data_IF_282362497606
#
_entry.id   IF_282362497606
#
_cell.length_a   1.000
_cell.length_b   1.000
_cell.length_c   1.000
_cell.angle_alpha   90.00
_cell.angle_beta   90.00
_cell.angle_gamma   90.00
#
_symmetry.space_group_name_H-M   'P 1'
#
loop_
_entity.id
_entity.type
_entity.pdbx_description
1 polymer ?
#
# COMPACT_ATOMS: atom_id res chain seq x y z
N UNK A 1 -1.86 -19.04 10.66
CA UNK A 1 -1.98 -19.03 9.62
C UNK A 1 -2.13 -17.46 8.96
N UNK A 2 -2.64 -17.01 9.79
CA UNK A 2 -2.78 -15.62 9.90
C UNK A 2 -1.83 -15.14 8.53
N UNK A 3 -0.37 -15.28 8.72
CA UNK A 3 0.60 -14.46 7.48
C UNK A 3 0.04 -14.90 6.19
N UNK A 4 -0.49 -16.17 6.01
CA UNK A 4 -1.22 -16.45 4.91
C UNK A 4 -2.38 -15.39 4.12
N UNK A 5 -1.98 -15.05 2.80
CA UNK A 5 -2.82 -14.27 2.12
C UNK A 5 -3.95 -14.94 1.17
N UNK A 6 -4.87 -14.60 1.23
CA UNK A 6 -5.64 -15.41 0.38
C UNK A 6 -5.65 -14.56 -1.00
N UNK A 7 -5.26 -15.16 -2.11
CA UNK A 7 -5.20 -14.59 -3.64
C UNK A 7 -6.33 -14.52 -3.99
N UNK A 8 -7.32 -15.14 -3.35
CA UNK A 8 -8.61 -14.96 -4.09
C UNK A 8 -9.78 -13.94 -3.71
N UNK A 9 -9.10 -13.59 -2.59
CA UNK A 9 -9.54 -12.30 -1.97
C UNK A 9 -9.18 -11.55 -1.15
N UNK A 10 -9.37 -10.85 -1.32
CA UNK A 10 -9.07 -9.58 -0.41
C UNK A 10 -8.85 -10.07 1.32
N UNK A 11 -7.86 -8.61 1.56
CA UNK A 11 -7.79 -9.41 3.48
C UNK A 11 -7.72 -7.83 3.72
N UNK A 12 -8.58 -7.79 5.03
CA UNK A 12 -8.90 -6.36 5.39
C UNK A 12 -7.61 -6.28 6.66
N UNK A 13 -6.95 -4.87 6.61
CA UNK A 13 -5.42 -4.41 7.61
C UNK A 13 -5.82 -2.96 7.61
N UNK A 14 -6.01 -3.05 8.96
CA UNK A 14 -6.42 -1.47 9.57
C UNK A 14 -4.86 -1.04 9.80
N UNK A 15 -4.57 0.15 9.48
CA UNK A 15 -2.90 0.16 9.77
C UNK A 15 -2.73 1.42 10.26
N UNK A 16 -2.47 1.92 11.47
CA UNK A 16 -2.03 3.23 12.33
C UNK A 16 -0.62 3.73 12.37
N UNK A 17 -0.53 4.76 11.85
CA UNK A 17 1.06 5.19 11.95
C UNK A 17 0.91 6.73 12.26
N UNK A 18 2.46 7.41 12.98
CA UNK A 18 2.43 8.93 13.39
C UNK A 18 2.73 9.33 12.19
N UNK A 19 2.04 10.70 12.52
CA UNK A 19 2.90 11.68 11.19
C UNK A 19 4.40 12.12 11.50
N UNK A 20 5.20 12.00 10.94
CA UNK A 20 6.25 12.30 10.62
C UNK A 20 7.06 11.20 10.75
N UNK A 21 6.75 10.15 11.30
CA UNK A 21 7.70 8.95 11.32
C UNK A 21 7.76 8.29 10.02
N UNK A 22 9.15 7.52 9.94
CA UNK A 22 8.91 6.83 8.68
C UNK A 22 7.94 5.66 8.86
N UNK A 23 7.69 5.44 7.37
CA UNK A 23 6.24 4.72 7.65
C UNK A 23 7.28 3.03 6.24
N UNK A 24 6.67 2.20 7.12
CA UNK A 24 7.51 0.83 6.34
C UNK A 24 6.27 -0.54 6.82
N UNK A 25 5.93 -1.02 5.34
CA UNK A 25 5.27 -1.87 5.76
C UNK A 25 5.88 -3.20 4.69
N UNK A 26 5.97 -4.48 5.05
CA UNK A 26 6.45 -5.36 4.22
C UNK A 26 5.39 -6.71 4.47
N UNK A 27 4.91 -7.05 2.86
CA UNK A 27 3.55 -8.14 2.72
C UNK A 27 4.23 -9.57 2.35
N UNK A 28 3.90 -10.33 2.91
CA UNK A 28 4.56 -11.58 2.19
C UNK A 28 3.25 -12.41 1.54
N UNK A 29 3.67 -12.64 -0.21
CA UNK A 29 2.95 -13.44 -0.43
C UNK A 29 3.06 -14.82 -0.68
N UNK A 30 2.21 -15.55 -0.74
CA UNK A 30 2.45 -16.96 -0.79
C UNK A 30 1.45 -17.82 -1.80
N UNK A 31 1.51 -18.72 -2.70
CA UNK A 31 0.65 -19.42 -3.32
C UNK A 31 -0.24 -20.46 -2.40
N UNK A 32 -1.40 -21.47 -2.46
CA UNK A 32 -2.32 -21.89 -1.65
C UNK A 32 -1.15 -23.21 -1.34
N UNK A 33 -0.41 -23.19 -2.38
CA UNK A 33 0.57 -23.99 -1.26
C UNK A 33 1.57 -23.86 -0.27
N UNK A 34 1.01 -22.80 -0.20
CA UNK A 34 2.46 -21.98 0.79
C UNK A 34 3.76 -22.03 0.80
N UNK A 35 3.85 -21.45 -0.51
CA UNK A 35 5.16 -21.90 -1.59
C UNK A 35 5.45 -19.79 -1.74
N UNK A 36 6.29 -19.20 -1.24
CA UNK A 36 6.66 -17.97 -1.55
C UNK A 36 6.11 -17.39 -3.31
N UNK A 37 5.61 -16.40 -3.04
CA UNK A 37 5.62 -16.20 -4.87
C UNK A 37 7.30 -15.50 -5.79
N UNK A 38 7.58 -15.67 -6.31
CA UNK A 38 8.96 -14.83 -7.25
C UNK A 38 8.82 -13.94 -7.58
N UNK A 39 8.77 -12.66 -6.54
CA UNK A 39 8.22 -11.03 -7.01
C UNK A 39 9.20 -10.98 -7.79
N UNK A 40 10.26 -10.88 -7.53
CA UNK A 40 11.59 -10.30 -8.50
C UNK A 40 11.41 -10.48 -9.46
N UNK A 41 11.61 -12.15 -9.76
CA UNK A 41 11.81 -13.09 -10.87
C UNK A 41 10.36 -12.84 -12.07
N UNK A 42 9.62 -12.98 -11.44
CA UNK A 42 8.45 -12.54 -12.37
C UNK A 42 7.81 -11.08 -12.73
N UNK A 43 8.63 -10.03 -11.77
CA UNK A 43 8.66 -8.80 -12.14
C UNK A 43 6.96 -8.16 -11.70
N UNK A 44 6.45 -8.59 -10.92
CA UNK A 44 5.51 -8.23 -9.36
C UNK A 44 5.92 -6.53 -9.60
N UNK A 45 4.55 -5.89 -9.78
CA UNK A 45 4.70 -4.55 -9.58
C UNK A 45 3.08 -4.65 -8.61
N UNK A 46 3.47 -3.48 -7.82
CA UNK A 46 2.59 -3.19 -6.75
C UNK A 46 2.54 -1.83 -6.90
N UNK A 47 0.82 -1.16 -6.73
CA UNK A 47 0.25 -0.21 -6.19
C UNK A 47 -0.76 -0.05 -5.00
N UNK A 48 -0.25 1.41 -4.57
CA UNK A 48 -0.59 1.53 -3.04
C UNK A 48 -1.54 2.48 -3.68
N UNK A 49 -2.81 2.89 -2.84
CA UNK A 49 -3.03 4.30 -2.92
C UNK A 49 -3.82 4.18 -1.46
N UNK A 50 -3.50 5.29 -1.35
CA UNK A 50 -4.45 6.38 -0.04
C UNK A 50 -5.07 7.22 -0.17
N UNK A 51 -6.16 7.39 -0.05
CA UNK A 51 -7.12 8.22 -0.28
C UNK A 51 -8.50 8.78 0.65
N UNK A 52 -8.57 9.78 0.61
CA UNK A 52 -9.38 10.33 1.30
C UNK A 52 -11.34 9.73 1.23
N UNK A 53 -11.62 9.49 2.47
CA UNK A 53 -12.68 9.06 3.21
C UNK A 53 -13.74 9.72 2.58
N UNK A 54 -15.10 9.53 1.92
CA UNK A 54 -16.21 10.78 1.32
C UNK A 54 -17.17 10.37 2.55
N UNK A 55 -17.75 11.54 1.83
CA UNK A 55 -18.71 11.75 2.72
C UNK A 55 -20.09 10.58 2.27
N UNK A 56 -21.07 10.10 3.65
CA UNK A 56 -21.65 9.57 3.03
C UNK A 56 -23.23 9.41 1.49
N UNK A 57 -23.17 11.13 1.13
CA UNK A 57 -23.35 11.22 0.35
C UNK A 57 -22.63 11.59 -1.09
N UNK A 58 -21.67 11.41 -1.13
CA UNK A 58 -20.68 11.64 -2.46
C UNK A 58 -20.19 10.25 -3.31
N UNK A 59 -20.49 10.66 -4.79
CA UNK A 59 -20.15 9.28 -5.07
C UNK A 59 -18.86 9.49 -5.88
N UNK A 60 -18.18 8.34 -5.59
CA UNK A 60 -16.99 8.20 -6.88
C UNK A 60 -15.81 7.79 -5.46
N UNK A 61 -15.03 8.08 -5.98
CA UNK A 61 -13.62 8.03 -4.95
C UNK A 61 -12.98 8.97 -4.62
N UNK A 62 -12.33 9.11 -2.91
CA UNK A 62 -11.71 10.58 -2.67
C UNK A 62 -10.51 10.47 -2.99
N UNK A 63 -10.26 12.09 -2.69
CA UNK A 63 -8.67 12.76 -3.04
C UNK A 63 -7.43 11.34 -3.20
N UNK A 64 -6.65 10.91 -4.10
CA UNK A 64 -5.43 10.20 -3.66
C UNK A 64 -4.35 11.17 -3.57
N UNK A 65 -3.93 10.98 -1.51
CA UNK A 65 -2.95 11.73 -1.03
C UNK A 65 -1.80 10.79 -0.88
N UNK A 66 -1.82 10.05 -1.19
CA UNK A 66 -0.38 8.97 -1.28
C UNK A 66 -0.48 7.86 -1.41
N UNK A 67 0.21 7.86 -2.40
CA UNK A 67 0.44 6.40 -3.70
C UNK A 67 1.70 5.99 -4.68
N UNK A 68 1.85 5.54 -5.23
CA UNK A 68 3.21 4.84 -5.91
C UNK A 68 3.12 5.63 -7.36
N UNK A 69 4.66 6.05 -7.46
CA UNK A 69 4.49 6.81 -8.71
C UNK A 69 3.94 6.05 -10.03
N UNK A 70 3.74 4.70 -9.97
CA UNK A 70 3.49 4.08 -10.82
C UNK A 70 1.94 3.78 -11.48
N UNK A 71 0.99 4.83 -10.49
CA UNK A 71 -0.29 4.49 -10.67
C UNK A 71 -0.72 5.54 -12.03
N UNK A 72 -1.54 5.47 -12.51
CA UNK A 72 -2.07 6.72 -13.37
C UNK A 72 -2.55 7.87 -13.27
N UNK A 73 -2.76 8.15 -12.17
CA UNK A 73 -3.42 9.07 -10.96
C UNK A 73 -2.52 9.61 -10.65
N UNK A 74 -1.82 10.84 -10.71
CA UNK A 74 -0.43 11.55 -9.73
C UNK A 74 -1.12 12.15 -8.20
N UNK A 75 -0.67 10.70 -7.11
CA UNK A 75 -0.69 11.50 -5.50
C UNK A 75 -0.24 12.81 -5.45
N UNK A 76 -0.08 13.26 -4.36
CA UNK A 76 0.19 14.62 -3.92
C UNK A 76 1.25 14.41 -3.42
N UNK A 77 1.42 13.11 -2.42
CA UNK A 77 2.73 12.87 -2.01
C UNK A 77 3.09 11.07 -2.98
N UNK A 78 4.04 10.55 -2.53
CA UNK A 78 4.06 9.28 -3.15
C UNK A 78 5.45 8.35 -2.24
N UNK A 79 4.92 6.81 -2.24
CA UNK A 79 5.81 6.33 -1.32
C UNK A 79 7.11 6.20 -2.24
N UNK A 80 8.12 5.44 -1.76
CA UNK A 80 9.12 5.42 -2.28
C UNK A 80 9.19 4.18 -3.08
N UNK A 81 9.96 3.79 -3.96
CA UNK A 81 9.70 2.54 -5.23
C UNK A 81 9.35 1.25 -4.29
N UNK A 82 8.28 0.88 -4.73
CA UNK A 82 8.52 -0.81 -3.89
C UNK A 82 9.24 -1.80 -4.17
N UNK A 83 9.74 -2.35 -3.04
CA UNK A 83 10.86 -3.56 -3.64
C UNK A 83 10.79 -4.56 -3.00
N UNK A 84 10.45 -5.74 -3.63
CA UNK A 84 10.54 -6.94 -4.04
C UNK A 84 11.53 -7.85 -3.82
N UNK A 85 11.46 -9.21 -3.78
CA UNK A 85 12.45 -10.60 -3.60
C UNK A 85 11.51 -11.40 -3.84
N UNK A 86 12.18 -12.87 -4.06
CA UNK A 86 12.22 -13.96 -4.86
C UNK A 86 11.39 -14.77 -3.49
N UNK A 87 11.55 -14.58 -2.56
CA UNK A 87 10.47 -15.26 -1.02
C UNK A 87 9.63 -14.19 -0.63
N UNK A 88 8.73 -13.61 -1.71
CA UNK A 88 7.47 -13.13 -1.80
C UNK A 88 7.19 -11.95 -0.90
N UNK A 89 7.91 -11.85 -0.88
CA UNK A 89 8.10 -10.08 0.45
C UNK A 89 8.41 -8.99 -0.35
N UNK A 90 7.13 -7.59 -0.24
CA UNK A 90 7.17 -6.79 -0.76
C UNK A 90 7.28 -5.37 0.14
N UNK A 91 7.68 -4.56 -0.09
CA UNK A 91 7.84 -3.37 0.73
C UNK A 91 7.47 -1.83 0.36
N UNK A 92 7.02 -2.04 1.41
CA UNK A 92 6.21 -0.30 0.82
C UNK A 92 6.83 0.51 2.04
N UNK A 93 7.58 1.92 1.84
CA UNK A 93 8.03 2.86 2.27
C UNK A 93 7.95 4.45 1.87
N UNK A 94 7.75 4.86 3.08
CA UNK A 94 7.39 6.48 3.20
C UNK A 94 8.40 6.78 3.89
N UNK A 95 9.19 8.38 3.22
CA UNK A 95 10.22 9.13 4.22
C UNK A 95 9.36 9.38 5.75
N UNK A 96 9.99 10.04 6.22
CA UNK A 96 9.85 11.02 7.55
C UNK A 96 8.60 12.30 6.88
N UNK A 97 9.93 12.79 5.80
CA UNK A 97 8.92 13.93 5.11
C UNK A 97 8.34 13.92 4.58
N UNK A 98 7.47 12.62 3.88
CA UNK A 98 6.68 12.27 2.99
C UNK A 98 5.39 12.53 4.06
N UNK A 99 5.78 11.57 5.14
CA UNK A 99 4.49 11.24 6.16
C UNK A 99 4.34 12.48 7.20
N UNK A 100 5.24 13.55 7.21
CA UNK A 100 5.08 15.11 7.99
C UNK A 100 3.57 15.71 6.91
N UNK A 101 3.90 15.83 5.98
CA UNK A 101 3.06 16.08 4.88
C UNK A 101 1.74 15.99 4.81
N UNK A 102 1.22 14.67 5.45
CA UNK A 102 -0.16 13.98 5.23
C UNK A 102 -0.56 14.19 6.77
N UNK A 103 -1.84 14.92 6.85
CA UNK A 103 -2.33 15.87 7.61
C UNK A 103 -3.11 14.73 8.37
N UNK A 104 -3.13 14.89 9.63
CA UNK A 104 -3.48 13.46 10.61
C UNK A 104 -4.84 13.15 10.24
N UNK A 105 -5.30 12.26 10.64
CA UNK A 105 -7.19 11.59 9.92
C UNK A 105 -7.04 10.21 9.77
N UNK A 106 -8.48 9.94 9.14
CA UNK A 106 -8.74 8.78 9.08
C UNK A 106 -8.56 8.46 7.40
N UNK A 107 -8.27 7.64 6.35
CA UNK A 107 -8.01 7.63 5.12
C UNK A 107 -8.53 6.18 4.64
N UNK A 108 -8.53 5.94 3.47
CA UNK A 108 -8.75 4.29 3.43
C UNK A 108 -7.68 4.39 2.58
N UNK A 109 -7.57 2.75 2.12
CA UNK A 109 -6.06 2.61 1.32
C UNK A 109 -6.17 1.26 0.47
N UNK A 110 -5.62 0.96 -0.14
CA UNK A 110 -5.54 -0.39 -0.74
C UNK A 110 -4.45 -0.95 -1.46
N UNK A 111 -3.84 -2.02 -1.62
CA UNK A 111 -2.66 -2.60 -2.39
C UNK A 111 -2.95 -3.35 -2.87
N UNK A 112 -2.35 -3.40 -4.45
CA UNK A 112 -2.60 -4.24 -5.61
C UNK A 112 -1.74 -4.53 -6.15
N UNK A 113 -1.67 -5.99 -6.61
CA UNK A 113 -0.29 -6.27 -7.28
C UNK A 113 -0.64 -5.91 -8.82
N UNK A 114 0.02 -6.37 -9.92
CA UNK A 114 0.65 -6.53 -11.13
C UNK A 114 1.16 -7.87 -11.60
N UNK A 115 0.61 -8.57 -12.54
CA UNK A 115 1.50 -9.83 -12.65
C UNK A 115 0.93 -9.87 -14.26
N UNK A 116 2.78 -9.29 -14.82
CA UNK A 116 2.68 -9.08 -15.99
C UNK A 116 2.82 -10.26 -16.59
N UNK A 117 1.58 -10.47 -18.00
CA UNK A 117 1.97 -11.94 -18.78
C UNK A 117 2.91 -11.86 -19.61
N UNK A 118 3.15 -13.51 -19.41
CA UNK A 118 4.77 -13.86 -20.11
C UNK A 118 4.47 -14.31 -21.66
N UNK A 119 3.33 -14.54 -21.63
CA UNK A 119 2.41 -15.53 -23.02
C UNK A 119 1.85 -14.07 -24.22
N UNK A 120 1.98 -12.98 -23.79
CA UNK A 120 0.87 -12.56 -24.51
C UNK A 120 -0.24 -12.16 -24.01
N UNK A 121 -0.56 -12.59 -23.19
CA UNK A 121 -1.81 -12.09 -22.85
C UNK A 121 -2.71 -11.21 -21.95
N UNK A 122 -3.66 -11.29 -21.00
CA UNK A 122 -3.55 -9.70 -20.13
C UNK A 122 -2.72 -10.18 -18.86
N UNK A 123 -2.48 -8.95 -18.36
CA UNK A 123 -1.38 -8.56 -17.23
C UNK A 123 -2.76 -9.32 -15.98
N UNK A 124 -2.54 -9.59 -15.06
CA UNK A 124 -2.97 -9.80 -14.17
C UNK A 124 -2.99 -8.70 -12.81
N UNK A 125 -4.28 -7.99 -12.36
CA UNK A 125 -4.48 -7.35 -11.60
C UNK A 125 -5.07 -7.74 -10.73
N UNK A 126 -4.56 -7.33 -8.94
CA UNK A 126 -5.36 -8.35 -8.05
C UNK A 126 -5.09 -7.42 -6.90
N UNK A 127 -6.67 -6.97 -6.08
CA UNK A 127 -6.46 -6.24 -4.66
C UNK A 127 -6.16 -7.46 -3.84
N UNK A 128 -5.05 -7.34 -2.55
CA UNK A 128 -4.06 -7.85 -1.53
C UNK A 128 -4.93 -7.99 -0.34
N UNK A 129 -5.40 -5.77 -0.02
CA UNK A 129 -5.36 -5.79 1.30
C UNK A 129 -5.55 -4.41 0.87
N UNK A 130 -6.58 -4.18 2.16
CA UNK A 130 -7.69 -2.74 1.75
C UNK A 130 -8.04 -2.56 3.64
N UNK A 131 -8.44 -1.59 3.67
CA UNK A 131 -8.47 -0.98 5.06
C UNK A 131 -8.41 0.63 5.37
N UNK A 132 -8.63 1.24 6.72
CA UNK A 132 -8.03 2.32 7.00
C UNK A 132 -6.84 2.28 7.26
N UNK A 133 -6.24 3.82 6.75
CA UNK A 133 -4.95 3.76 7.24
C UNK A 133 -5.05 5.10 7.78
N UNK A 134 -4.66 5.21 8.72
CA UNK A 134 -5.12 6.18 10.02
C UNK A 134 -3.90 7.44 9.97
N UNK A 135 -3.38 8.38 10.36
CA UNK A 135 -1.90 9.14 10.85
C UNK A 135 -2.43 10.08 11.65
N UNK A 136 -1.61 9.81 12.78
CA UNK A 136 -2.27 10.21 14.15
C UNK A 136 -1.10 11.55 14.16
N UNK A 137 -1.26 12.48 15.15
CA UNK A 137 -0.68 12.88 15.28
C UNK A 137 0.14 13.14 16.34
N UNK A 138 1.82 13.22 15.81
CA UNK A 138 3.02 13.06 16.33
C UNK A 138 2.78 13.89 17.76
N UNK A 139 2.95 13.80 18.96
CA UNK A 139 2.63 14.53 19.73
C UNK A 139 4.40 14.91 20.24
N UNK A 140 5.39 14.13 19.98
CA UNK A 140 6.99 14.61 20.48
C UNK A 140 7.48 15.84 19.34
N UNK A 141 6.60 15.80 18.65
CA UNK A 141 7.00 16.94 17.62
C UNK A 141 7.08 18.38 18.58
N UNK A 142 6.25 18.57 19.12
CA UNK A 142 6.04 19.75 20.00
C UNK A 142 7.30 20.31 20.68
N UNK A 143 7.63 19.49 21.19
CA UNK A 143 9.13 19.48 22.04
C UNK A 143 10.35 19.93 21.46
N UNK A 144 10.34 19.54 19.98
CA UNK A 144 11.57 19.66 19.75
C UNK A 144 11.94 21.21 19.52
N UNK A 145 10.58 21.90 19.67
CA UNK A 145 10.99 23.30 19.75
C UNK A 145 11.47 24.36 18.90
#
# INVERSE_FOLDING_TARGET
MASKVNLDESTRLDITCKRGDTFSLTVTLKDSAGVALPLDTDNYRFIVQVRENLLPNEAGKGNLILGTSNVGVKATNNFEPVTVDDSGNATIQASALTMRSIASGKYSYDIQYIKPSTTGGLDIHKTILFGSFVVNEDISEAIEG
#
